data_IF_854510153398
#
_entry.id   IF_854510153398
#
_cell.length_a   1.000
_cell.length_b   1.000
_cell.length_c   1.000
_cell.angle_alpha   90.00
_cell.angle_beta   90.00
_cell.angle_gamma   90.00
#
_symmetry.space_group_name_H-M   'P 1'
#
loop_
_entity.id
_entity.type
_entity.pdbx_description
1 polymer ?
#
# COMPACT_ATOMS: atom_id res chain seq x y z
N UNK A 1 -24.01 -2.94 20.15
CA UNK A 1 -23.13 -3.27 19.44
C UNK A 1 -22.42 -2.12 19.11
N UNK A 2 -21.13 -1.07 19.77
CA UNK A 2 -20.66 -0.22 19.57
C UNK A 2 -19.68 -0.34 18.25
N UNK A 3 -20.00 0.33 17.07
CA UNK A 3 -19.24 0.12 15.66
C UNK A 3 -18.30 1.42 15.42
N UNK A 4 -17.16 1.32 15.16
CA UNK A 4 -16.16 2.26 15.08
C UNK A 4 -16.05 2.48 13.53
N UNK A 5 -16.89 3.54 13.08
CA UNK A 5 -16.31 3.70 11.16
C UNK A 5 -15.16 4.80 11.20
N UNK A 6 -14.36 4.17 10.45
CA UNK A 6 -12.95 4.88 9.61
C UNK A 6 -13.33 4.64 8.19
N UNK A 7 -12.50 5.59 7.76
CA UNK A 7 -12.19 6.28 6.54
C UNK A 7 -10.58 6.43 5.92
N UNK A 8 -10.20 5.28 5.27
CA UNK A 8 -9.13 5.50 4.93
C UNK A 8 -8.71 5.57 3.24
N UNK A 9 -7.13 6.23 2.77
CA UNK A 9 -6.68 6.37 1.92
C UNK A 9 -6.05 5.47 2.08
N UNK A 10 -5.58 4.26 1.17
CA UNK A 10 -4.51 3.79 1.45
C UNK A 10 -3.38 3.81 0.00
N UNK A 11 -2.59 5.32 0.82
CA UNK A 11 -1.19 5.65 -0.18
C UNK A 11 0.33 4.84 0.07
N UNK A 12 0.78 3.98 -0.86
CA UNK A 12 1.70 3.36 -0.67
C UNK A 12 3.15 4.50 0.06
N UNK A 13 2.74 4.44 1.61
CA UNK A 13 3.77 5.32 1.90
C UNK A 13 5.31 4.82 0.79
N UNK A 14 5.54 5.93 0.21
CA UNK A 14 7.28 6.24 -0.36
C UNK A 14 7.52 7.58 0.85
N UNK A 15 7.83 6.71 2.39
CA UNK A 15 9.19 7.48 2.67
C UNK A 15 10.03 7.74 1.40
N UNK A 16 10.37 8.90 1.45
CA UNK A 16 11.47 9.38 0.74
C UNK A 16 12.56 8.18 0.58
N UNK A 17 12.71 7.56 -0.49
CA UNK A 17 13.31 6.33 -0.86
C UNK A 17 14.58 6.46 -0.98
N UNK A 18 15.70 6.53 -0.30
CA UNK A 18 16.71 7.27 0.26
C UNK A 18 17.58 5.68 -0.22
N UNK A 19 18.64 5.61 -1.59
CA UNK A 19 18.96 3.96 -1.92
C UNK A 19 20.30 4.67 -1.94
N UNK A 20 21.34 3.79 -1.64
CA UNK A 20 22.68 4.27 -1.64
C UNK A 20 23.13 2.97 -2.39
N UNK A 21 23.94 3.60 -3.81
CA UNK A 21 24.44 3.15 -4.93
C UNK A 21 25.43 3.39 -5.46
N UNK A 22 26.20 2.59 -6.06
CA UNK A 22 27.59 3.37 -7.19
C UNK A 22 27.29 3.86 -8.07
N UNK A 23 27.12 5.45 -8.27
CA UNK A 23 26.98 5.95 -9.40
C UNK A 23 27.68 5.73 -10.27
N UNK A 24 27.75 5.80 -11.41
CA UNK A 24 28.94 4.90 -12.56
C UNK A 24 29.35 6.33 -13.09
N UNK A 25 28.54 7.76 -13.37
CA UNK A 25 28.80 9.31 -13.90
C UNK A 25 29.72 10.02 -12.63
N UNK A 26 29.80 9.29 -11.01
CA UNK A 26 30.35 10.12 -9.56
C UNK A 26 31.68 9.49 -9.95
N UNK A 27 31.48 8.28 -10.06
CA UNK A 27 33.16 7.20 -9.98
C UNK A 27 32.95 6.32 -8.41
N UNK A 28 31.38 7.07 -7.74
CA UNK A 28 31.60 6.37 -6.11
C UNK A 28 30.49 6.45 -5.74
N UNK A 29 29.94 5.48 -4.45
CA UNK A 29 28.69 5.29 -3.72
C UNK A 29 28.59 6.79 -3.35
N UNK A 30 27.30 7.23 -3.82
CA UNK A 30 26.24 8.16 -3.07
C UNK A 30 24.95 7.66 -3.01
N UNK A 31 23.85 8.22 -2.06
CA UNK A 31 22.55 8.62 -2.15
C UNK A 31 21.88 8.64 -3.44
N UNK A 32 20.75 8.20 -3.88
CA UNK A 32 20.10 8.11 -4.81
C UNK A 32 18.29 8.36 -4.72
N UNK A 33 17.82 9.59 -4.38
CA UNK A 33 16.49 9.96 -3.99
C UNK A 33 15.50 9.87 -5.10
N UNK A 34 14.45 9.09 -4.83
CA UNK A 34 13.57 8.67 -5.94
C UNK A 34 12.77 10.08 -6.46
N UNK A 35 12.98 10.71 -7.83
CA UNK A 35 12.45 11.77 -8.00
C UNK A 35 11.12 12.21 -8.25
N UNK A 36 10.26 10.67 -8.57
CA UNK A 36 9.05 10.36 -8.79
C UNK A 36 8.52 10.15 -10.46
N UNK A 37 9.37 10.74 -11.00
CA UNK A 37 9.73 10.78 -12.22
C UNK A 37 9.19 9.16 -12.46
N UNK A 38 8.25 8.89 -13.92
CA UNK A 38 8.42 7.39 -14.10
C UNK A 38 8.58 6.63 -15.41
N UNK A 39 9.39 6.08 -15.86
CA UNK A 39 9.70 6.18 -17.02
C UNK A 39 9.31 4.36 -17.61
N UNK A 40 8.39 4.34 -18.85
CA UNK A 40 7.46 3.39 -19.38
C UNK A 40 8.69 3.19 -20.34
N UNK A 41 9.19 1.81 -20.69
CA UNK A 41 9.91 1.41 -22.13
C UNK A 41 8.89 0.05 -22.65
N UNK A 42 8.35 0.12 -24.23
CA UNK A 42 7.72 -0.88 -24.53
C UNK A 42 8.85 -1.72 -24.80
N UNK A 43 9.04 -3.01 -25.22
CA UNK A 43 9.86 -3.82 -25.82
C UNK A 43 9.30 -5.25 -26.05
N UNK A 44 7.95 -4.83 -27.51
CA UNK A 44 7.24 -5.97 -28.30
C UNK A 44 5.98 -5.64 -27.61
N UNK A 45 5.44 -7.13 -26.64
CA UNK A 45 4.12 -7.51 -25.95
C UNK A 45 4.40 -6.79 -24.60
N UNK A 46 5.92 -6.44 -24.22
CA UNK A 46 5.74 -5.75 -22.57
C UNK A 46 5.99 -4.64 -22.72
N UNK A 47 5.64 -3.76 -21.43
CA UNK A 47 5.87 -2.84 -21.01
C UNK A 47 6.95 -3.03 -19.71
N UNK A 48 8.14 -2.18 -19.69
CA UNK A 48 8.41 -1.65 -18.68
C UNK A 48 8.75 -1.30 -17.76
N UNK A 49 8.24 -0.86 -17.06
CA UNK A 49 7.91 0.52 -15.93
C UNK A 49 9.39 0.66 -14.88
N UNK A 50 9.46 1.56 -14.87
CA UNK A 50 10.96 2.05 -14.10
C UNK A 50 10.70 3.15 -13.13
N UNK A 51 11.01 3.32 -11.89
CA UNK A 51 11.35 4.69 -11.19
C UNK A 51 12.78 5.20 -11.49
N UNK A 52 12.72 6.57 -11.34
CA UNK A 52 14.02 7.72 -11.88
C UNK A 52 14.74 7.92 -10.62
N UNK A 53 15.25 7.34 -10.15
CA UNK A 53 16.42 7.99 -9.35
C UNK A 53 17.68 8.74 -9.32
N UNK A 54 17.56 9.78 -8.56
CA UNK A 54 18.72 11.12 -8.79
C UNK A 54 19.28 11.08 -7.57
N UNK A 55 21.01 11.16 -8.27
CA UNK A 55 22.12 11.51 -7.29
C UNK A 55 21.96 12.74 -6.66
N UNK A 56 22.84 13.36 -6.11
CA UNK A 56 23.03 15.11 -5.54
C UNK A 56 23.36 15.63 -6.87
N UNK A 57 24.27 14.89 -7.54
CA UNK A 57 24.63 15.55 -8.87
C UNK A 57 24.01 15.01 -10.03
N UNK A 58 22.64 14.61 -10.36
CA UNK A 58 21.15 14.94 -11.09
C UNK A 58 21.47 13.54 -11.83
N UNK A 59 22.84 12.87 -11.84
CA UNK A 59 22.47 11.62 -12.27
C UNK A 59 21.75 10.27 -12.37
N UNK A 60 20.97 9.81 -13.38
CA UNK A 60 20.19 8.67 -13.08
C UNK A 60 20.31 7.53 -12.91
N UNK A 61 19.43 6.69 -11.39
CA UNK A 61 19.29 5.50 -11.71
C UNK A 61 18.00 5.12 -11.82
N UNK A 62 17.93 4.16 -12.74
CA UNK A 62 16.74 3.32 -13.28
C UNK A 62 16.34 2.37 -12.33
N UNK A 63 15.21 2.32 -11.60
CA UNK A 63 15.13 1.46 -10.51
C UNK A 63 13.63 0.08 -11.01
N UNK A 64 13.69 -0.68 -11.76
CA UNK A 64 13.10 -1.34 -12.15
C UNK A 64 11.63 -1.53 -11.31
N UNK A 65 10.08 -1.27 -11.59
CA UNK A 65 9.14 -1.75 -10.73
C UNK A 65 8.12 -2.65 -11.23
N UNK A 66 7.69 -2.78 -12.36
CA UNK A 66 7.06 -3.76 -13.04
C UNK A 66 7.04 -3.86 -14.53
N UNK A 67 6.77 -5.15 -15.01
CA UNK A 67 6.13 -5.76 -16.20
C UNK A 67 4.84 -5.71 -16.49
N UNK A 68 4.09 -5.34 -17.62
CA UNK A 68 2.72 -6.34 -17.90
C UNK A 68 2.69 -6.21 -19.32
N UNK A 69 1.77 -6.61 -19.99
CA UNK A 69 1.32 -6.95 -21.08
C UNK A 69 1.39 -5.50 -21.87
N UNK A 70 1.63 -5.16 -22.82
CA UNK A 70 0.98 -4.23 -23.73
C UNK A 70 -0.50 -4.53 -24.53
N UNK A 71 -0.97 -5.49 -24.53
CA UNK A 71 -2.35 -5.71 -25.41
C UNK A 71 -3.46 -6.34 -24.49
N UNK A 72 -3.52 -6.24 -23.12
CA UNK A 72 -4.75 -6.52 -22.52
C UNK A 72 -5.79 -4.86 -22.42
N UNK A 73 -7.23 -5.39 -23.28
CA UNK A 73 -7.79 -4.12 -22.98
C UNK A 73 -7.42 -3.18 -22.20
N UNK A 74 -7.57 -2.06 -22.45
CA UNK A 74 -7.43 -0.92 -21.79
C UNK A 74 -7.47 -0.90 -20.08
N UNK A 75 -5.87 -1.37 -19.91
CA UNK A 75 -5.80 -1.36 -18.74
C UNK A 75 -5.59 0.02 -17.98
N UNK A 76 -6.77 0.62 -17.22
CA UNK A 76 -6.90 1.86 -16.82
C UNK A 76 -5.58 2.50 -16.71
N UNK A 77 -5.37 3.31 -17.73
CA UNK A 77 -3.53 3.67 -16.96
C UNK A 77 -3.84 3.89 -15.63
N UNK A 78 -3.00 3.32 -14.43
CA UNK A 78 -2.94 3.64 -13.41
C UNK A 78 -2.33 4.66 -13.03
N UNK A 79 -2.82 6.16 -12.98
CA UNK A 79 -2.42 7.37 -12.82
C UNK A 79 -1.79 7.17 -11.42
N UNK A 80 -0.62 6.78 -11.01
CA UNK A 80 -0.01 7.13 -9.96
C UNK A 80 0.44 8.75 -9.96
N UNK A 81 -0.73 9.42 -9.21
CA UNK A 81 -0.26 10.59 -9.51
C UNK A 81 -1.68 11.46 -7.78
N UNK A 82 -0.39 12.05 -6.99
CA UNK A 82 -0.35 12.96 -6.47
C UNK A 82 -0.89 12.78 -4.50
N UNK A 83 -0.05 12.69 -3.45
CA UNK A 83 0.14 12.52 -1.82
C UNK A 83 -1.19 13.51 -1.73
N UNK A 84 -2.52 13.19 -1.06
CA UNK A 84 -2.92 14.17 -0.63
C UNK A 84 -3.29 13.15 1.09
N UNK A 85 -2.09 14.12 1.44
CA UNK A 85 -2.05 14.12 3.03
C UNK A 85 -3.50 13.96 3.90
N UNK A 86 -3.98 13.19 4.83
CA UNK A 86 -4.87 12.96 5.48
C UNK A 86 -4.73 12.32 6.71
N UNK A 87 -3.64 12.93 7.75
CA UNK A 87 -3.69 13.02 8.84
C UNK A 87 -4.69 11.93 10.16
N UNK A 88 -4.70 10.58 9.81
CA UNK A 88 -4.99 10.02 10.82
C UNK A 88 -3.47 8.83 10.75
N UNK A 89 -3.13 9.15 11.47
CA UNK A 89 -1.65 8.57 12.40
C UNK A 89 -2.52 6.66 12.61
N UNK A 90 -2.01 5.71 11.49
CA UNK A 90 -2.17 4.51 11.43
C UNK A 90 -1.27 3.65 13.02
N UNK A 91 -1.86 3.79 13.99
CA UNK A 91 -2.06 3.09 15.17
C UNK A 91 -3.16 3.05 16.04
N UNK A 92 -4.04 2.27 15.70
CA UNK A 92 -5.30 1.50 16.59
C UNK A 92 -4.65 1.03 17.64
N UNK A 93 -4.53 1.17 18.46
CA UNK A 93 -4.55 0.06 19.97
C UNK A 93 -5.81 -1.18 20.09
N UNK A 94 -6.30 -1.98 19.51
CA UNK A 94 -6.97 -2.89 19.93
C UNK A 94 -7.73 -2.80 21.48
N UNK A 95 -6.53 -3.05 22.24
CA UNK A 95 -6.95 -3.54 23.86
C UNK A 95 -8.22 -1.97 24.16
N UNK A 96 -7.24 -1.13 23.42
CA UNK A 96 -8.11 0.39 24.17
C UNK A 96 -9.19 0.36 23.35
N UNK A 97 -9.51 -0.16 22.32
CA UNK A 97 -10.92 -0.28 21.32
C UNK A 97 -12.13 -0.85 22.93
N UNK A 98 -11.35 -2.03 22.68
CA UNK A 98 -11.93 -2.85 23.76
C UNK A 98 -12.70 -2.42 24.72
N UNK A 99 -11.62 -2.05 25.55
CA UNK A 99 -12.02 -0.94 27.33
C UNK A 99 -12.75 0.16 26.67
N UNK A 100 -12.80 0.56 26.06
CA UNK A 100 -13.76 1.51 25.23
C UNK A 100 -15.41 1.29 24.84
N UNK A 101 -15.49 -0.02 24.88
CA UNK A 101 -16.60 -0.73 24.69
C UNK A 101 -17.09 -1.64 23.02
N UNK A 102 -15.99 -0.85 22.15
CA UNK A 102 -16.30 -0.95 20.81
C UNK A 102 -16.18 -2.86 20.92
N UNK A 103 -16.76 -3.35 19.73
CA UNK A 103 -17.12 -4.63 19.44
C UNK A 103 -16.89 -4.72 18.12
N UNK A 104 -16.71 -3.76 16.82
CA UNK A 104 -16.35 -3.86 15.14
C UNK A 104 -15.84 -2.68 14.83
N UNK A 105 -14.75 -2.91 14.01
CA UNK A 105 -14.09 -1.54 13.45
C UNK A 105 -15.02 -1.68 11.77
N UNK A 106 -15.28 -1.05 11.24
CA UNK A 106 -15.60 -1.07 9.66
C UNK A 106 -14.70 0.50 8.88
N UNK A 107 -14.14 -0.29 8.01
CA UNK A 107 -13.03 0.79 7.82
C UNK A 107 -13.41 0.75 5.59
N UNK A 108 -13.76 2.08 5.41
CA UNK A 108 -14.08 2.06 4.18
C UNK A 108 -12.69 2.49 3.33
N UNK A 109 -12.87 2.45 2.21
CA UNK A 109 -10.98 2.53 1.33
C UNK A 109 -11.78 3.54 0.44
N UNK A 110 -11.57 4.86 1.04
CA UNK A 110 -11.80 6.09 -0.12
C UNK A 110 -11.33 5.93 -1.54
N UNK A 111 -9.91 5.59 -1.07
CA UNK A 111 -8.64 5.35 -2.37
C UNK A 111 -7.66 4.50 -2.07
N UNK A 112 -7.28 3.81 -3.14
CA UNK A 112 -6.12 2.84 -2.43
C UNK A 112 -5.54 3.23 -4.07
N UNK A 113 -4.20 3.19 -3.79
CA UNK A 113 -2.68 3.51 -4.66
C UNK A 113 -1.85 2.61 -4.67
N UNK A 114 -1.43 2.07 -5.85
CA UNK A 114 -0.63 0.72 -5.59
C UNK A 114 -1.42 -0.17 -5.00
N UNK A 115 -0.38 -1.66 -4.96
CA UNK A 115 -0.84 -2.88 -4.89
C UNK A 115 -0.90 -3.64 -2.80
N UNK A 116 -1.94 -3.01 -2.59
CA UNK A 116 -1.75 -2.63 -1.24
C UNK A 116 -2.23 -3.87 -0.17
N UNK A 117 -1.94 -5.07 0.30
CA UNK A 117 -2.77 -6.59 0.83
C UNK A 117 -3.03 -5.82 1.93
N UNK A 118 -4.31 -6.11 2.09
CA UNK A 118 -5.27 -6.56 3.54
C UNK A 118 -4.75 -7.52 4.66
N UNK A 119 -3.94 -8.68 4.50
CA UNK A 119 -3.12 -9.18 6.05
C UNK A 119 -1.88 -7.76 6.08
N UNK A 120 -0.88 -7.00 5.19
CA UNK A 120 -0.28 -6.48 5.27
C UNK A 120 -0.88 -4.71 6.31
N UNK A 121 -1.61 -4.49 5.56
CA UNK A 121 -2.47 -2.58 6.28
C UNK A 121 -2.69 -3.15 7.38
N UNK A 122 -3.61 -4.47 7.86
CA UNK A 122 -4.04 -4.48 9.04
C UNK A 122 -2.87 -4.15 9.68
N UNK A 123 -2.33 -5.39 9.46
CA UNK A 123 -0.93 -5.51 10.73
C UNK A 123 -0.27 -4.15 11.19
N UNK A 124 0.21 -3.25 10.16
CA UNK A 124 0.20 -1.82 10.01
C UNK A 124 -0.41 -0.98 11.28
N UNK A 125 -1.56 -0.92 10.72
CA UNK A 125 -2.58 0.28 11.36
C UNK A 125 -3.36 -0.46 12.90
N UNK A 126 -3.32 -1.78 13.30
CA UNK A 126 -4.35 -2.41 14.14
C UNK A 126 -2.66 -2.86 15.68
N UNK A 127 -2.36 -2.25 16.37
CA UNK A 127 -1.82 -2.72 17.04
C UNK A 127 -2.22 -3.23 18.19
N UNK A 128 -1.60 -4.52 18.42
CA UNK A 128 -2.07 -5.41 19.35
C UNK A 128 -2.42 -6.82 18.95
N UNK A 129 -2.03 -6.98 17.21
CA UNK A 129 -2.01 -7.65 16.45
C UNK A 129 -1.10 -7.83 15.52
N UNK A 130 -0.68 -9.42 15.77
CA UNK A 130 0.46 -9.58 14.39
C UNK A 130 -0.12 -9.97 13.56
N UNK A 131 0.77 -9.99 11.74
CA UNK A 131 0.37 -10.61 10.74
C UNK A 131 -0.27 -11.45 10.87
N UNK A 132 0.43 -12.63 12.13
CA UNK A 132 -0.10 -14.15 11.85
C UNK A 132 -1.60 -14.27 12.40
N UNK A 133 -1.92 -13.66 13.37
CA UNK A 133 -3.05 -13.28 14.14
C UNK A 133 -4.06 -12.71 13.26
N UNK A 134 -3.91 -11.49 12.33
CA UNK A 134 -5.05 -11.03 11.40
C UNK A 134 -4.87 -12.10 10.78
N UNK A 135 -4.05 -12.65 10.01
CA UNK A 135 -4.40 -14.09 9.11
C UNK A 135 -5.40 -15.45 9.85
N UNK A 136 -5.07 -15.54 11.03
CA UNK A 136 -5.98 -16.46 11.45
C UNK A 136 -7.34 -15.99 11.65
N UNK A 137 -7.61 -14.76 11.78
CA UNK A 137 -9.21 -13.78 12.06
C UNK A 137 -9.29 -14.26 10.89
N UNK A 138 -8.99 -13.37 9.90
CA UNK A 138 -9.71 -13.77 8.43
C UNK A 138 -10.09 -15.31 8.06
N UNK A 139 -9.03 -16.34 8.54
CA UNK A 139 -9.86 -17.84 8.39
C UNK A 139 -11.00 -18.02 9.26
N UNK A 140 -10.97 -17.28 10.18
CA UNK A 140 -12.08 -17.25 11.27
C UNK A 140 -13.42 -16.87 10.77
N UNK A 141 -13.24 -16.03 9.57
CA UNK A 141 -14.40 -15.29 9.25
C UNK A 141 -14.74 -13.86 10.22
N UNK A 142 -13.61 -13.61 11.04
CA UNK A 142 -13.78 -12.26 11.54
C UNK A 142 -13.04 -10.78 11.25
N UNK A 143 -12.64 -11.30 10.25
CA UNK A 143 -12.46 -10.23 9.26
C UNK A 143 -12.56 -10.89 7.33
N UNK A 144 -13.82 -9.34 7.14
CA UNK A 144 -14.23 -9.35 5.56
C UNK A 144 -14.00 -8.15 5.12
N UNK A 145 -13.89 -8.46 3.77
CA UNK A 145 -14.30 -7.26 2.75
C UNK A 145 -15.35 -7.64 1.95
N UNK A 146 -16.42 -6.19 2.21
CA UNK A 146 -17.49 -6.48 1.40
C UNK A 146 -18.23 -7.19 2.21
N UNK A 147 -18.56 -7.76 2.95
CA UNK A 147 -19.09 -8.57 3.61
C UNK A 147 -19.20 -10.42 3.12
N UNK A 148 -17.78 -10.68 2.15
CA UNK A 148 -17.54 -11.57 2.21
C UNK A 148 -16.46 -12.04 2.80
N UNK A 149 -16.27 -13.35 2.54
CA UNK A 149 -14.57 -14.00 2.83
C UNK A 149 -13.83 -13.48 1.88
N UNK A 150 -12.32 -13.01 2.64
CA UNK A 150 -11.39 -12.92 1.98
C UNK A 150 -10.03 -13.28 2.28
N UNK A 151 -9.28 -13.96 1.26
CA UNK A 151 -7.83 -14.10 0.99
C UNK A 151 -6.80 -13.23 1.80
N UNK A 152 -6.15 -13.77 2.95
CA UNK A 152 -5.44 -12.60 3.79
C UNK A 152 -4.21 -11.82 2.24
N UNK A 153 -4.08 -12.48 1.71
CA UNK A 153 -2.98 -11.94 0.41
C UNK A 153 -4.12 -10.89 -0.35
N UNK A 154 -5.06 -10.26 -0.53
CA UNK A 154 -6.27 -9.46 -1.29
C UNK A 154 -5.75 -8.51 -1.54
N UNK A 155 -5.27 -7.77 -2.49
CA UNK A 155 -5.57 -6.72 -2.85
C UNK A 155 -6.74 -5.62 -2.76
N UNK A 156 -6.48 -4.54 -1.60
CA UNK A 156 -7.43 -3.65 -1.64
C UNK A 156 -7.41 -2.73 -2.77
N UNK A 157 -8.96 -2.16 -3.41
CA UNK A 157 -9.18 -1.68 -3.97
C UNK A 157 -9.80 -0.39 -3.81
N UNK A 158 -10.20 0.80 -3.96
CA UNK A 158 -11.21 1.82 -3.79
C UNK A 158 -12.71 1.41 -3.49
N UNK A 159 -13.19 1.49 -2.59
CA UNK A 159 -14.74 1.34 -2.64
C UNK A 159 -14.68 0.15 -1.62
N UNK A 160 -13.65 -0.73 -1.09
CA UNK A 160 -13.83 -1.68 -0.42
C UNK A 160 -14.03 -1.16 1.00
N UNK A 161 -15.24 -2.01 1.62
CA UNK A 161 -15.16 -2.09 3.18
C UNK A 161 -15.10 -3.09 3.89
N UNK A 162 -14.20 -2.59 5.07
CA UNK A 162 -13.13 -4.01 5.71
C UNK A 162 -14.18 -3.91 6.94
N UNK A 163 -14.92 -5.67 7.34
CA UNK A 163 -15.26 -5.45 8.61
C UNK A 163 -14.53 -5.92 9.22
N UNK A 164 -14.36 -5.69 10.82
CA UNK A 164 -13.18 -6.12 11.79
C UNK A 164 -14.01 -6.77 13.30
N UNK A 165 -13.72 -7.75 13.58
CA UNK A 165 -14.64 -8.06 14.82
C UNK A 165 -13.91 -8.26 15.85
N UNK A 166 -13.57 -7.64 16.87
CA UNK A 166 -12.41 -7.29 17.76
C UNK A 166 -12.86 -7.51 19.15
N UNK A 167 -14.19 -8.45 19.15
CA UNK A 167 -14.62 -8.94 20.58
C UNK A 167 -13.26 -10.14 21.09
#
# INVERSE_FOLDING_TARGET
MNVLDLSWNLVEQSMEKVITRYCKNCGKTVEFKDSLIRRHNSNGKNIYRYAIFKCPKDHTWNQKLSIYKAYTEHAKVREELIAIENDNKYSLQIESLREQGYTQIRIKINQAYGAVRLDKMLAESLKGWSRTEIVKKIKNNEIQVNDKVCKPSQKLIKSDNITVIIT
#
